data_IF_447877918404
#
_entry.id   IF_447877918404
#
_cell.length_a   1.000
_cell.length_b   1.000
_cell.length_c   1.000
_cell.angle_alpha   90.00
_cell.angle_beta   90.00
_cell.angle_gamma   90.00
#
_symmetry.space_group_name_H-M   'P 1'
#
loop_
_entity.id
_entity.type
_entity.pdbx_description
1 polymer ?
#
# COMPACT_ATOMS: atom_id res chain seq x y z
N UNK A 1 -3.12 -34.84 20.51
CA UNK A 1 -2.62 -34.52 19.30
C UNK A 1 -1.93 -33.51 19.05
N UNK A 2 -0.98 -33.26 19.00
CA UNK A 2 -0.22 -31.82 18.63
C UNK A 2 -0.69 -31.79 16.74
N UNK A 3 -1.28 -31.24 16.55
CA UNK A 3 -1.08 -30.50 15.19
C UNK A 3 -0.17 -29.40 14.87
N UNK A 4 -0.26 -29.51 13.42
CA UNK A 4 0.83 -28.32 12.85
C UNK A 4 0.08 -27.13 13.50
N UNK A 5 1.35 -26.15 13.42
CA UNK A 5 0.87 -24.83 13.43
C UNK A 5 -0.05 -24.31 12.94
N UNK A 6 -0.26 -24.45 11.52
CA UNK A 6 -1.28 -24.71 10.84
C UNK A 6 -2.53 -24.74 10.54
N UNK A 7 -2.80 -25.96 11.69
CA UNK A 7 -3.62 -26.67 11.68
C UNK A 7 -4.35 -26.02 13.34
N UNK A 8 -2.94 -25.27 14.06
CA UNK A 8 -3.69 -25.11 15.44
C UNK A 8 -4.50 -22.90 15.15
N UNK A 9 -3.64 -22.44 14.08
CA UNK A 9 -3.84 -21.36 13.11
C UNK A 9 -5.36 -21.50 12.52
N UNK A 10 -5.59 -22.31 11.86
CA UNK A 10 -6.86 -22.96 11.04
C UNK A 10 -8.06 -22.88 12.30
N UNK A 11 -7.38 -23.61 13.30
CA UNK A 11 -8.83 -24.05 14.26
C UNK A 11 -9.34 -22.76 14.96
N UNK A 12 -7.91 -21.68 15.71
CA UNK A 12 -8.07 -20.14 16.24
C UNK A 12 -8.84 -19.68 15.43
N UNK A 13 -9.18 -19.40 14.11
CA UNK A 13 -9.64 -18.93 13.12
C UNK A 13 -10.66 -19.13 13.24
N UNK A 14 -11.35 -19.91 12.83
CA UNK A 14 -12.73 -20.51 13.28
C UNK A 14 -13.07 -20.08 14.67
N UNK A 15 -12.62 -20.66 15.99
CA UNK A 15 -12.94 -20.22 17.09
C UNK A 15 -12.97 -18.81 17.32
N UNK A 16 -12.74 -17.76 16.49
CA UNK A 16 -12.04 -16.65 16.84
C UNK A 16 -13.83 -15.60 15.96
N UNK A 17 -13.87 -16.68 15.08
CA UNK A 17 -14.89 -15.91 13.64
C UNK A 17 -13.60 -15.22 12.60
N UNK A 18 -12.68 -15.18 12.84
CA UNK A 18 -11.67 -14.74 11.93
C UNK A 18 -11.59 -14.91 10.52
N UNK A 19 -10.83 -14.17 10.00
CA UNK A 19 -10.30 -14.12 8.29
C UNK A 19 -8.76 -13.73 8.28
N UNK A 20 -8.48 -14.31 7.72
CA UNK A 20 -6.70 -14.01 7.42
C UNK A 20 -6.38 -13.54 5.95
N UNK A 21 -6.29 -12.56 5.88
CA UNK A 21 -6.08 -11.47 4.25
C UNK A 21 -4.76 -11.68 4.12
N UNK A 22 -3.93 -12.02 3.44
CA UNK A 22 -2.23 -12.23 2.93
C UNK A 22 -2.05 -11.90 1.80
N UNK A 23 -0.84 -10.47 1.60
CA UNK A 23 0.11 -10.07 0.52
C UNK A 23 0.40 -11.05 -0.04
N UNK A 24 0.78 -10.85 -1.28
CA UNK A 24 1.11 -11.79 -2.45
C UNK A 24 2.66 -11.44 -2.27
N UNK A 25 3.33 -11.39 -1.37
CA UNK A 25 4.90 -11.19 -1.10
C UNK A 25 4.88 -12.07 0.66
N UNK A 26 4.29 -12.01 1.24
CA UNK A 26 4.20 -12.65 2.06
C UNK A 26 4.50 -14.38 1.94
N UNK A 27 5.24 -15.24 2.78
CA UNK A 27 5.81 -16.74 2.89
C UNK A 27 5.14 -17.91 2.10
N UNK A 28 5.34 -18.45 1.94
CA UNK A 28 4.14 -19.33 1.34
C UNK A 28 3.59 -20.32 2.29
N UNK A 29 4.07 -20.73 3.76
CA UNK A 29 2.99 -20.67 4.77
C UNK A 29 2.33 -20.16 5.22
N UNK A 30 2.38 -18.82 4.82
CA UNK A 30 1.73 -17.83 5.55
C UNK A 30 0.31 -17.70 4.28
N UNK A 31 0.84 -17.87 2.68
CA UNK A 31 -0.18 -17.96 1.48
C UNK A 31 -1.10 -19.45 1.79
N UNK A 32 -0.65 -20.00 2.36
CA UNK A 32 -1.20 -21.28 2.22
C UNK A 32 -2.78 -21.53 3.52
N UNK A 33 -2.20 -20.86 4.36
CA UNK A 33 -3.59 -20.46 5.71
C UNK A 33 -4.39 -19.11 5.32
N UNK A 34 -3.93 -18.31 4.51
CA UNK A 34 -4.75 -17.25 4.14
C UNK A 34 -6.26 -17.84 3.18
N UNK A 35 -7.18 -16.79 3.75
CA UNK A 35 -8.63 -17.20 3.07
C UNK A 35 -8.57 -16.62 1.57
N UNK A 36 -7.99 -15.45 1.29
CA UNK A 36 -8.02 -14.58 0.55
C UNK A 36 -6.42 -13.63 0.41
N UNK A 37 -5.67 -13.75 -0.79
CA UNK A 37 -4.39 -13.27 -1.30
C UNK A 37 -4.95 -12.53 -2.29
N UNK A 38 -3.90 -11.11 -2.58
CA UNK A 38 -4.35 -10.41 -2.92
C UNK A 38 -3.12 -9.02 -3.18
N UNK A 39 -3.27 -8.08 -3.86
CA UNK A 39 -2.71 -7.06 -3.85
C UNK A 39 -2.91 -6.26 -2.63
N UNK A 40 -2.13 -4.73 -2.82
CA UNK A 40 -2.53 -3.75 -1.35
C UNK A 40 -4.12 -3.47 -1.94
N UNK A 41 -4.63 -2.84 -2.68
CA UNK A 41 -5.71 -1.90 -2.77
C UNK A 41 -7.00 -3.39 -2.82
N UNK A 42 -6.58 -4.33 -3.28
CA UNK A 42 -7.75 -5.56 -3.26
C UNK A 42 -7.99 -5.98 -1.96
N UNK A 43 -6.87 -6.04 -1.41
CA UNK A 43 -6.70 -6.62 0.05
C UNK A 43 -7.60 -5.54 1.38
N UNK A 44 -7.66 -4.74 0.78
CA UNK A 44 -8.12 -3.17 1.73
C UNK A 44 -9.60 -3.29 0.89
N UNK A 45 -9.80 -3.48 0.06
CA UNK A 45 -11.46 -3.50 -0.70
C UNK A 45 -12.05 -4.84 -0.54
N UNK A 46 -11.34 -6.06 -0.09
CA UNK A 46 -11.73 -7.24 0.33
C UNK A 46 -12.11 -6.81 1.99
N UNK A 47 -11.60 -6.24 3.15
CA UNK A 47 -11.54 -6.18 4.23
C UNK A 47 -12.76 -5.96 4.41
N UNK A 48 -13.64 -4.78 2.95
CA UNK A 48 -14.74 -3.66 3.16
C UNK A 48 -15.88 -5.14 2.85
N UNK A 49 -16.10 -6.02 1.74
CA UNK A 49 -16.70 -7.03 1.49
C UNK A 49 -16.91 -8.02 2.74
N UNK A 50 -16.31 -7.99 3.93
CA UNK A 50 -16.46 -9.42 5.07
C UNK A 50 -17.48 -8.71 6.06
N UNK A 51 -18.80 -9.16 5.46
CA UNK A 51 -20.11 -9.05 6.83
C UNK A 51 -20.07 -9.98 7.72
N UNK A 52 -19.63 -11.30 7.82
CA UNK A 52 -19.47 -12.32 8.48
C UNK A 52 -18.45 -12.65 9.71
N UNK A 53 -17.48 -12.03 9.64
CA UNK A 53 -16.19 -12.02 10.36
C UNK A 53 -16.33 -10.58 11.03
N UNK A 54 -16.04 -11.27 12.53
CA UNK A 54 -15.66 -10.40 13.84
C UNK A 54 -14.36 -10.04 13.82
N UNK A 55 -13.14 -11.04 13.28
CA UNK A 55 -11.54 -9.99 13.11
C UNK A 55 -11.01 -10.52 11.90
N UNK A 56 -10.51 -9.57 11.68
CA UNK A 56 -9.59 -9.67 10.14
C UNK A 56 -7.82 -9.71 11.14
N UNK A 57 -7.47 -10.41 10.42
CA UNK A 57 -5.75 -10.65 10.44
C UNK A 57 -4.88 -10.34 9.14
N UNK A 58 -4.40 -9.47 9.25
CA UNK A 58 -3.70 -8.54 8.15
C UNK A 58 -2.73 -8.62 7.90
N UNK A 59 -2.25 -10.12 7.21
CA UNK A 59 -0.54 -10.44 7.20
C UNK A 59 0.11 -9.51 5.61
N UNK A 60 0.12 -8.71 5.87
CA UNK A 60 1.02 -7.51 5.22
C UNK A 60 1.59 -6.58 5.96
N UNK A 61 2.02 -5.13 5.68
CA UNK A 61 2.23 -4.27 6.16
C UNK A 61 1.85 -3.50 6.89
N UNK A 62 2.02 -2.66 7.95
CA UNK A 62 1.32 -1.45 8.52
C UNK A 62 1.12 -0.86 8.08
N UNK A 63 0.65 -0.47 6.81
CA UNK A 63 -0.35 0.98 5.86
C UNK A 63 -1.09 0.35 5.35
N UNK A 64 -1.02 -0.62 4.96
CA UNK A 64 -1.95 -1.79 4.89
C UNK A 64 -3.14 -1.80 5.40
N UNK A 65 -2.61 -2.45 6.54
CA UNK A 65 -3.54 -2.70 7.89
C UNK A 65 -4.61 -1.65 8.21
N UNK A 66 -3.58 -0.35 8.61
CA UNK A 66 -4.12 0.92 8.55
C UNK A 66 -5.14 1.50 7.66
N UNK A 67 -4.93 1.26 6.51
CA UNK A 67 -6.24 1.79 5.08
C UNK A 67 -6.99 0.35 5.31
N UNK A 68 -6.59 -0.54 5.34
CA UNK A 68 -8.35 -1.56 5.79
C UNK A 68 -9.14 -1.23 6.96
N UNK A 69 -8.22 -0.75 7.74
CA UNK A 69 -9.38 0.02 9.08
C UNK A 69 -9.83 1.36 8.98
N UNK A 70 -9.19 2.47 7.96
CA UNK A 70 -9.92 3.55 7.68
C UNK A 70 -11.01 3.01 6.52
N UNK A 71 -11.06 2.22 5.99
CA UNK A 71 -12.72 1.54 5.29
C UNK A 71 -12.88 1.15 6.02
N UNK A 72 -13.06 0.61 6.83
CA UNK A 72 -13.33 -0.35 8.01
C UNK A 72 -13.58 -0.23 9.18
N UNK A 73 -13.94 1.17 9.60
CA UNK A 73 -13.45 1.29 11.42
C UNK A 73 -14.41 0.77 12.42
N UNK A 74 -15.58 0.24 11.97
CA UNK A 74 -16.04 -0.98 12.83
C UNK A 74 -15.34 -2.24 12.90
N UNK A 75 -14.84 -2.92 12.34
CA UNK A 75 -14.38 -3.95 11.53
C UNK A 75 -13.11 -4.09 12.89
N UNK A 76 -12.68 -4.92 13.66
CA UNK A 76 -11.62 -5.19 14.38
C UNK A 76 -10.20 -6.08 13.14
N UNK A 77 -9.67 -4.76 13.10
CA UNK A 77 -8.27 -6.08 12.25
C UNK A 77 -6.94 -5.39 12.77
N UNK A 78 -6.27 -6.38 12.82
CA UNK A 78 -5.29 -6.85 13.40
C UNK A 78 -3.53 -7.25 12.48
N UNK A 79 -2.61 -6.52 13.00
CA UNK A 79 -1.05 -7.22 12.05
C UNK A 79 -0.85 -7.97 13.39
N UNK A 80 0.09 -9.50 12.67
CA UNK A 80 0.46 -10.23 13.64
C UNK A 80 2.13 -9.62 14.04
N UNK A 81 2.43 -8.83 13.49
CA UNK A 81 3.83 -8.19 13.24
C UNK A 81 3.96 -6.50 13.41
N UNK A 82 3.95 -5.54 14.54
CA UNK A 82 4.07 -4.49 14.66
C UNK A 82 4.90 -3.31 13.68
N UNK A 83 6.14 -4.51 13.93
CA UNK A 83 7.35 -4.01 12.83
C UNK A 83 7.58 -4.36 11.45
N UNK A 84 6.13 -4.97 10.85
CA UNK A 84 5.84 -5.17 9.79
C UNK A 84 5.73 -4.13 8.67
N UNK A 85 6.79 -3.16 8.42
CA UNK A 85 6.44 -1.79 7.80
C UNK A 85 6.65 -1.64 6.26
N UNK A 86 7.00 -0.73 5.68
CA UNK A 86 7.13 -0.04 4.55
C UNK A 86 8.05 0.75 4.94
N UNK A 87 9.23 0.51 4.32
CA UNK A 87 10.21 1.76 4.33
C UNK A 87 9.89 2.95 3.81
N UNK A 88 9.69 2.88 2.59
CA UNK A 88 8.69 3.61 1.39
C UNK A 88 7.70 4.52 1.69
N UNK A 89 6.82 3.98 2.82
CA UNK A 89 6.00 4.99 3.07
C UNK A 89 5.87 5.60 4.63
N UNK A 90 7.25 5.21 5.01
CA UNK A 90 7.71 5.97 5.97
C UNK A 90 8.46 7.25 5.62
N UNK A 91 8.82 7.22 4.27
CA UNK A 91 9.92 7.83 3.50
C UNK A 91 9.25 9.75 4.09
N UNK A 92 7.73 9.29 3.61
CA UNK A 92 6.88 11.09 3.67
C UNK A 92 6.38 10.54 5.16
N UNK A 93 6.31 11.07 6.11
CA UNK A 93 5.84 11.91 7.40
C UNK A 93 5.22 13.00 7.15
N UNK A 94 4.25 13.42 7.60
CA UNK A 94 3.17 14.31 7.76
C UNK A 94 3.45 15.60 7.65
N UNK A 95 4.88 15.95 8.12
CA UNK A 95 5.28 17.27 8.64
C UNK A 95 6.27 17.37 7.08
N UNK A 96 6.14 16.66 6.30
CA UNK A 96 7.13 16.76 5.02
C UNK A 96 6.28 17.33 4.07
N UNK A 97 5.30 16.39 3.92
CA UNK A 97 4.16 16.56 3.03
C UNK A 97 3.28 18.19 3.73
N UNK A 98 3.28 18.79 4.67
CA UNK A 98 2.66 20.18 4.92
C UNK A 98 3.73 20.93 4.53
N UNK A 99 5.10 21.06 4.18
CA UNK A 99 6.13 21.70 3.91
C UNK A 99 5.75 21.89 2.23
N UNK A 100 5.72 20.87 1.90
CA UNK A 100 5.52 21.03 0.46
C UNK A 100 4.20 21.16 -0.10
N UNK A 101 3.09 21.03 0.86
CA UNK A 101 1.67 21.96 0.54
C UNK A 101 1.73 23.35 0.72
N UNK A 102 2.80 23.77 1.77
CA UNK A 102 2.87 25.54 1.71
C UNK A 102 4.01 26.10 0.52
N UNK A 103 4.53 25.40 -0.02
CA UNK A 103 5.13 25.47 -1.48
C UNK A 103 5.07 25.70 -2.41
N UNK A 104 3.74 24.46 -2.60
CA UNK A 104 3.22 24.53 -3.57
C UNK A 104 1.62 24.33 -3.42
N UNK A 105 0.96 25.67 -2.71
CA UNK A 105 -0.40 25.80 -2.25
C UNK A 105 -1.28 25.53 -3.25
N UNK A 106 -0.86 25.59 -4.16
CA UNK A 106 -2.17 25.36 -5.49
C UNK A 106 -2.13 24.21 -6.12
N UNK A 107 -1.40 23.26 -5.84
CA UNK A 107 -0.99 21.61 -6.21
C UNK A 107 -1.93 20.95 -5.68
N UNK A 108 -2.72 19.83 -6.69
CA UNK A 108 -3.09 19.10 -5.92
C UNK A 108 -2.75 17.33 -5.48
N UNK A 109 -2.86 17.36 -4.37
CA UNK A 109 -2.17 15.91 -3.82
C UNK A 109 -2.63 14.55 -3.86
N UNK A 110 -1.64 13.87 -4.63
CA UNK A 110 -2.49 12.63 -4.74
C UNK A 110 -0.86 11.23 -3.89
N UNK A 111 -1.20 11.04 -2.76
CA UNK A 111 -0.41 9.86 -2.45
C UNK A 111 -0.70 8.61 -2.94
N UNK A 112 0.46 7.31 -3.13
CA UNK A 112 0.43 6.38 -3.60
C UNK A 112 -0.05 5.74 -2.15
N UNK A 113 -0.90 4.76 -2.19
CA UNK A 113 -1.43 3.89 -1.05
C UNK A 113 -0.35 3.20 0.18
N UNK A 114 0.70 3.35 -0.29
CA UNK A 114 2.08 2.90 0.34
C UNK A 114 2.74 4.12 1.03
N UNK A 115 1.44 4.66 1.60
CA UNK A 115 1.80 5.83 2.22
C UNK A 115 1.61 6.11 3.86
N UNK A 116 1.73 6.49 5.17
CA UNK A 116 1.36 6.22 6.25
C UNK A 116 -0.28 7.52 6.34
N UNK A 117 -1.12 6.74 7.13
CA UNK A 117 -2.28 6.72 7.53
C UNK A 117 -2.46 8.48 7.67
N UNK A 118 -1.72 9.12 8.49
CA UNK A 118 -1.17 10.82 9.26
C UNK A 118 -0.77 11.56 7.86
N UNK A 119 -0.33 10.99 6.97
CA UNK A 119 0.24 11.76 5.44
C UNK A 119 -1.07 12.02 4.38
N UNK A 120 -1.88 10.32 4.57
CA UNK A 120 -3.22 10.23 3.76
C UNK A 120 -4.24 11.28 4.21
N UNK A 121 -4.46 11.43 5.21
CA UNK A 121 -5.04 13.18 5.77
C UNK A 121 -5.42 14.22 4.88
N UNK A 122 -3.68 14.52 4.01
CA UNK A 122 -3.70 15.52 4.03
C UNK A 122 -3.98 14.85 1.56
N UNK A 123 -4.14 14.18 1.62
CA UNK A 123 -4.59 13.96 0.27
C UNK A 123 -6.02 14.16 -0.50
N UNK A 124 -5.35 14.87 -1.39
CA UNK A 124 -7.00 15.00 -2.39
C UNK A 124 -7.87 13.75 -2.81
N UNK A 125 -6.39 12.59 -3.23
CA UNK A 125 -6.67 11.30 -3.39
C UNK A 125 -5.93 10.41 -3.29
N UNK A 126 -6.18 9.42 -3.14
CA UNK A 126 -4.98 7.91 -3.28
C UNK A 126 -4.89 7.59 -4.62
N UNK A 127 -3.83 7.03 -5.08
CA UNK A 127 -3.81 6.03 -5.95
C UNK A 127 -2.48 4.72 -5.85
N UNK A 128 -3.57 4.02 -6.83
CA UNK A 128 -2.43 2.76 -7.14
C UNK A 128 -1.26 2.60 -8.10
N UNK A 129 -0.42 2.20 -7.98
CA UNK A 129 0.72 1.37 -9.57
C UNK A 129 -0.71 1.52 -10.48
N UNK A 130 -1.72 0.39 -10.44
CA UNK A 130 -2.57 0.58 -11.86
C UNK A 130 -3.38 1.61 -12.46
N UNK A 131 -3.33 2.76 -11.17
CA UNK A 131 -4.49 3.84 -11.42
C UNK A 131 -4.10 5.29 -11.29
N UNK A 132 -2.57 5.50 -11.09
CA UNK A 132 -2.12 6.45 -10.74
C UNK A 132 -2.75 7.33 -11.97
N UNK A 133 -1.53 7.22 -13.42
CA UNK A 133 -2.29 8.35 -14.38
C UNK A 133 -3.58 8.40 -14.42
N UNK A 134 -4.77 7.50 -14.12
CA UNK A 134 -6.34 7.79 -14.10
C UNK A 134 -6.53 9.07 -13.48
N UNK A 135 -5.90 8.55 -11.85
CA UNK A 135 -6.10 9.36 -10.51
C UNK A 135 -5.68 10.93 -10.85
N UNK A 136 -4.46 10.97 -11.64
CA UNK A 136 -4.08 12.20 -11.73
C UNK A 136 -4.23 12.74 -12.66
N UNK A 137 -5.06 12.41 -14.02
CA UNK A 137 -5.87 13.18 -14.76
C UNK A 137 -7.28 13.32 -14.30
N UNK A 138 -7.80 13.01 -13.09
CA UNK A 138 -8.95 13.32 -12.98
C UNK A 138 -9.54 14.25 -12.41
N UNK A 139 -7.95 14.95 -11.36
CA UNK A 139 -7.45 16.13 -10.50
C UNK A 139 -7.75 17.96 -11.41
N UNK A 140 -8.92 18.61 -11.06
CA UNK A 140 -8.30 19.59 -12.21
C UNK A 140 -6.84 20.62 -11.99
N UNK A 141 -6.31 20.18 -11.13
CA UNK A 141 -4.81 21.16 -10.75
C UNK A 141 -4.07 20.82 -12.19
N UNK A 142 -3.08 21.67 -11.94
CA UNK A 142 -2.14 21.27 -13.39
C UNK A 142 -0.56 21.17 -12.54
N UNK A 143 -0.73 21.40 -11.43
CA UNK A 143 0.28 21.09 -10.54
C UNK A 143 -0.19 19.96 -9.87
N UNK A 144 0.64 18.63 -9.21
CA UNK A 144 0.35 17.69 -8.28
C UNK A 144 1.54 17.51 -7.74
N UNK A 145 1.71 17.24 -6.32
CA UNK A 145 2.45 16.83 -5.07
C UNK A 145 2.28 15.37 -5.12
N UNK A 146 2.77 14.41 -5.88
CA UNK A 146 3.21 12.75 -6.36
C UNK A 146 4.28 12.47 -4.64
N UNK A 147 3.80 11.18 -3.72
CA UNK A 147 4.53 11.09 -2.96
C UNK A 147 3.84 9.17 -2.53
N UNK A 148 4.76 8.04 -2.30
CA UNK A 148 5.96 8.69 -1.66
C UNK A 148 7.02 8.35 -3.39
N UNK A 149 6.79 7.21 -4.20
CA UNK A 149 7.34 6.68 -4.91
C UNK A 149 7.95 7.22 -6.18
N UNK A 150 9.01 8.29 -6.36
CA UNK A 150 9.36 8.88 -7.18
C UNK A 150 9.77 8.26 -8.62
N UNK A 151 9.89 6.79 -8.54
CA UNK A 151 9.92 6.05 -10.19
C UNK A 151 8.24 6.44 -10.44
N UNK A 152 7.20 6.20 -9.51
CA UNK A 152 5.92 6.25 -10.45
C UNK A 152 5.17 7.20 -10.37
N UNK A 153 5.98 8.17 -9.67
CA UNK A 153 5.33 9.79 -10.51
C UNK A 153 5.98 9.87 -11.54
N UNK A 154 7.48 9.56 -11.88
CA UNK A 154 8.03 10.03 -12.95
C UNK A 154 7.44 9.28 -14.12
N UNK A 155 6.60 7.96 -13.69
CA UNK A 155 5.94 7.71 -15.05
C UNK A 155 5.13 7.89 -15.20
N UNK A 156 4.26 8.35 -14.01
CA UNK A 156 3.02 9.20 -14.57
C UNK A 156 3.72 11.06 -15.15
N UNK A 157 4.56 11.42 -15.14
CA UNK A 157 4.54 12.28 -15.83
C UNK A 157 5.16 12.87 -16.87
N UNK A 158 5.34 11.61 -17.66
CA UNK A 158 5.95 10.81 -18.83
C UNK A 158 4.50 10.47 -19.80
N UNK A 159 3.24 10.78 -19.01
CA UNK A 159 1.78 10.16 -19.80
C UNK A 159 1.03 11.06 -19.74
N UNK A 160 1.30 11.99 -19.02
CA UNK A 160 0.51 13.70 -18.90
C UNK A 160 1.05 14.33 -19.03
N UNK A 161 0.47 15.76 -19.11
CA UNK A 161 0.88 17.15 -19.72
C UNK A 161 0.60 18.08 -17.97
N UNK A 162 0.50 17.21 -16.60
CA UNK A 162 0.45 17.53 -15.50
C UNK A 162 2.21 18.11 -14.78
N UNK A 163 2.22 18.77 -14.27
CA UNK A 163 3.52 18.59 -13.01
C UNK A 163 3.40 18.15 -12.47
N UNK A 164 4.35 16.77 -12.07
CA UNK A 164 4.19 16.01 -11.08
C UNK A 164 5.57 16.93 -10.50
N UNK A 165 5.40 16.54 -9.45
CA UNK A 165 6.22 17.28 -8.16
C UNK A 165 6.51 15.73 -6.72
N UNK A 166 7.32 15.36 -7.46
CA UNK A 166 7.47 13.99 -6.11
C UNK A 166 7.61 14.66 -4.25
N UNK A 167 6.90 14.09 -3.39
CA UNK A 167 7.36 14.44 -2.32
C UNK A 167 7.50 12.84 -1.44
N UNK A 168 8.19 12.46 -0.65
CA UNK A 168 9.47 13.42 -0.25
C UNK A 168 10.53 13.08 -1.76
N UNK A 169 11.39 13.80 -1.77
CA UNK A 169 13.05 14.05 -2.45
C UNK A 169 13.68 12.57 -2.45
N UNK A 170 13.67 11.63 -3.48
CA UNK A 170 14.38 10.81 -3.55
C UNK A 170 13.48 9.27 -2.67
N UNK A 171 12.15 9.66 -2.33
CA UNK A 171 11.27 8.52 -2.18
C UNK A 171 11.62 7.15 -3.10
N UNK A 172 11.56 6.05 -2.87
CA UNK A 172 11.73 4.83 -3.61
C UNK A 172 11.62 3.60 -2.84
N UNK A 173 10.94 2.43 -3.61
CA UNK A 173 11.46 1.12 -3.07
C UNK A 173 12.61 0.61 -2.89
N UNK A 174 13.18 0.03 -1.88
CA UNK A 174 14.60 -0.57 -2.33
C UNK A 174 14.33 -1.76 -2.89
N UNK A 175 13.69 -2.64 -2.73
CA UNK A 175 13.30 -3.76 -3.32
C UNK A 175 13.60 -3.48 -4.92
N UNK A 176 12.60 -2.71 -5.68
CA UNK A 176 12.47 -2.21 -6.85
C UNK A 176 13.56 -2.00 -7.40
N UNK A 177 14.43 -1.30 -6.63
CA UNK A 177 15.91 -0.28 -6.90
C UNK A 177 17.28 -1.24 -7.20
N UNK A 178 16.63 -2.51 -7.01
CA UNK A 178 17.86 -3.87 -7.23
C UNK A 178 17.75 -4.30 -8.69
N UNK A 179 16.77 -3.80 -9.37
CA UNK A 179 16.60 -4.44 -11.02
C UNK A 179 17.58 -3.18 -11.91
N UNK A 180 18.29 -3.81 -12.30
CA UNK A 180 19.16 -3.28 -13.32
C UNK A 180 18.76 -3.46 -14.56
N UNK A 181 19.47 -2.46 -15.42
CA UNK A 181 19.53 -2.87 -17.43
C UNK A 181 19.83 -4.30 -17.33
N UNK A 182 21.05 -4.62 -16.46
CA UNK A 182 21.53 -6.57 -16.95
C UNK A 182 21.02 -6.87 -16.58
N UNK A 183 19.85 -6.78 -15.58
CA UNK A 183 18.70 -7.88 -15.09
C UNK A 183 18.13 -8.34 -16.27
N UNK A 184 17.97 -7.48 -17.08
CA UNK A 184 16.68 -7.43 -18.61
C UNK A 184 17.46 -7.96 -19.50
N UNK A 185 18.51 -7.44 -19.28
CA UNK A 185 19.32 -8.08 -20.59
C UNK A 185 19.98 -9.37 -20.95
N UNK A 186 20.13 -9.98 -19.45
CA UNK A 186 20.70 -11.10 -19.19
C UNK A 186 19.17 -11.97 -19.48
N UNK A 187 18.38 -11.61 -18.58
CA UNK A 187 16.44 -12.77 -19.54
C UNK A 187 16.33 -12.61 -20.60
N UNK A 188 16.57 -11.65 -21.00
CA UNK A 188 16.32 -11.66 -22.83
C UNK A 188 17.21 -12.53 -24.23
N UNK A 189 18.53 -13.09 -23.12
CA UNK A 189 19.34 -13.77 -23.94
C UNK A 189 19.18 -15.43 -23.56
N UNK A 190 18.21 -15.84 -22.34
CA UNK A 190 17.36 -16.79 -21.92
C UNK A 190 16.28 -17.07 -22.89
#
# INVERSE_FOLDING_TARGET
MSGSLQDEIKQLKDEKNAIILAHNYQPKEIQEIADFLGDSLELCMKAAEIEDKDLVIFCGVDFMAETAYILNPDKKIVIPDLEAECPMAHMLPEDELLKAKEEHPDAGVILYVNSIAEAKQHADTLCTSANALKVTESLPQDEILFGPDNNLGNNVAKQTSKEIIPVPKGGHCYVHKLFHIEDVELKRKQ
#
